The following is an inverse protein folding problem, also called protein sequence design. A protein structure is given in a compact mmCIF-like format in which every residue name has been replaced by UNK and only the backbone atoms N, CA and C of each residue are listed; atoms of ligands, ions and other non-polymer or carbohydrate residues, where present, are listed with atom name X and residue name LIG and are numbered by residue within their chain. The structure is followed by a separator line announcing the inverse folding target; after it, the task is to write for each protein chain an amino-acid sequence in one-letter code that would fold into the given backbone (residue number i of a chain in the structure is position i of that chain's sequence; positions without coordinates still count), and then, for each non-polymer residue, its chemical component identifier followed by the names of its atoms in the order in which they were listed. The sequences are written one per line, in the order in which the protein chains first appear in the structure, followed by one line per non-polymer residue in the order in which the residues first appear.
data_IF_994775055648
#
_entry.id   IF_994775055648
#
_cell.length_a   1.000
_cell.length_b   1.000
_cell.length_c   1.000
_cell.angle_alpha   90.00
_cell.angle_beta   90.00
_cell.angle_gamma   90.00
#
_symmetry.space_group_name_H-M   'P 1'
#
loop_
_entity.id
_entity.type
_entity.pdbx_description
1 polymer ?
#
# COMPACT_ATOMS: atom_id res chain seq x y z
N UNK A 1 -56.92 15.63 58.73
CA UNK A 1 -57.28 14.60 59.19
C UNK A 1 -57.13 13.30 57.83
N UNK A 2 -56.32 12.29 58.63
CA UNK A 2 -56.03 11.32 57.85
C UNK A 2 -54.86 11.11 56.40
N UNK A 3 -53.58 11.85 56.49
CA UNK A 3 -52.45 10.47 56.69
C UNK A 3 -52.58 9.14 55.91
N UNK A 4 -51.45 8.98 54.84
CA UNK A 4 -50.85 8.18 54.81
C UNK A 4 -49.74 8.52 53.90
N UNK A 5 -48.50 8.67 54.75
CA UNK A 5 -47.00 8.42 54.16
C UNK A 5 -46.57 6.61 54.00
N UNK A 6 -46.32 7.07 52.64
CA UNK A 6 -45.66 5.63 52.51
C UNK A 6 -44.00 5.92 51.48
N UNK A 7 -42.83 5.74 52.59
CA UNK A 7 -42.26 5.86 52.15
C UNK A 7 -41.14 4.49 52.32
N UNK A 8 -40.84 4.30 51.13
CA UNK A 8 -39.94 2.17 51.62
C UNK A 8 -38.39 2.21 50.66
N UNK A 9 -37.72 3.20 50.88
CA UNK A 9 -36.79 1.97 52.06
C UNK A 9 -36.04 0.98 51.70
N UNK A 10 -35.07 1.16 50.94
CA UNK A 10 -33.65 -0.31 50.30
C UNK A 10 -34.12 -1.07 50.55
N UNK A 11 -33.81 -2.05 49.79
CA UNK A 11 -34.17 -3.71 50.05
C UNK A 11 -32.44 -3.81 48.67
N UNK A 12 -31.09 -3.71 49.23
CA UNK A 12 -29.94 -4.65 48.80
C UNK A 12 -30.58 -6.35 48.92
N UNK A 13 -30.99 -6.69 47.48
CA UNK A 13 -30.46 -8.57 47.79
C UNK A 13 -29.12 -8.43 47.17
N UNK A 14 -28.77 -9.31 47.70
CA UNK A 14 -27.36 -10.24 47.41
C UNK A 14 -28.11 -11.00 46.58
N UNK A 15 -27.95 -11.00 45.32
CA UNK A 15 -27.61 -12.81 44.82
C UNK A 15 -26.15 -12.85 44.59
N UNK A 16 -26.14 -13.90 45.40
CA UNK A 16 -24.31 -14.65 45.26
C UNK A 16 -24.52 -15.41 44.09
N UNK A 17 -24.30 -15.02 42.93
CA UNK A 17 -24.01 -15.47 42.21
C UNK A 17 -23.01 -16.33 41.73
N UNK A 18 -22.26 -17.67 41.80
CA UNK A 18 -20.56 -18.30 42.27
C UNK A 18 -20.43 -17.60 40.71
N UNK A 19 -19.20 -16.75 41.51
CA UNK A 19 -17.94 -16.48 40.24
C UNK A 19 -17.53 -17.64 40.07
N UNK A 20 -17.78 -18.44 38.92
CA UNK A 20 -16.50 -19.01 38.31
C UNK A 20 -15.78 -18.17 37.43
N UNK A 21 -14.40 -18.48 37.47
CA UNK A 21 -13.30 -17.59 36.95
C UNK A 21 -13.99 -16.94 36.07
N UNK A 22 -14.02 -16.07 35.20
CA UNK A 22 -14.69 -15.40 34.47
C UNK A 22 -12.91 -14.98 33.28
N UNK A 23 -13.18 -16.18 32.51
CA UNK A 23 -11.85 -15.57 31.68
C UNK A 23 -12.07 -14.17 30.86
N UNK A 24 -11.40 -13.61 31.71
CA UNK A 24 -11.01 -12.01 30.97
C UNK A 24 -11.20 -12.43 29.49
N UNK A 25 -12.29 -11.60 28.65
CA UNK A 25 -11.62 -11.83 27.01
C UNK A 25 -10.41 -11.01 27.03
N UNK A 26 -9.45 -11.87 26.25
CA UNK A 26 -7.89 -11.32 26.47
C UNK A 26 -8.36 -10.18 25.68
N UNK A 27 -7.70 -8.92 26.27
CA UNK A 27 -7.85 -7.67 25.38
C UNK A 27 -6.95 -7.86 24.06
N UNK A 28 -7.80 -6.73 22.98
CA UNK A 28 -7.55 -7.03 22.23
C UNK A 28 -5.67 -6.65 22.30
N UNK A 29 -4.53 -7.72 21.73
CA UNK A 29 -3.56 -7.51 21.92
C UNK A 29 -2.92 -6.07 21.82
N UNK A 30 -2.22 -5.41 22.50
CA UNK A 30 -1.84 -3.78 22.28
C UNK A 30 -1.20 -3.76 21.31
N UNK A 31 -0.90 -3.23 19.90
CA UNK A 31 -0.44 -3.60 18.75
C UNK A 31 1.22 -3.93 19.11
N UNK A 32 1.28 -4.74 18.01
CA UNK A 32 3.10 -5.63 18.11
C UNK A 32 3.91 -4.01 18.26
N UNK A 33 4.39 -3.96 19.11
CA UNK A 33 5.55 -2.93 19.52
C UNK A 33 6.29 -2.71 18.53
N UNK A 34 6.11 -1.76 17.75
CA UNK A 34 7.52 -1.49 16.29
C UNK A 34 8.77 -1.50 17.14
N UNK A 35 9.79 -1.71 16.50
CA UNK A 35 11.31 -1.89 16.39
C UNK A 35 11.55 -0.58 15.61
N UNK A 36 12.26 -0.01 15.74
CA UNK A 36 12.84 0.95 14.55
C UNK A 36 14.05 0.46 14.03
N UNK A 37 13.63 0.50 12.22
CA UNK A 37 15.26 0.45 11.75
C UNK A 37 16.54 0.77 11.95
N UNK A 38 16.61 2.13 12.62
CA UNK A 38 17.70 2.32 13.14
C UNK A 38 18.13 1.56 14.82
N UNK A 39 17.10 1.16 15.46
CA UNK A 39 17.53 0.49 16.75
C UNK A 39 17.96 -1.30 16.43
N UNK A 40 17.60 -1.73 15.35
CA UNK A 40 17.55 -2.85 14.98
C UNK A 40 19.03 -2.65 14.42
N UNK A 41 19.35 -1.95 13.42
CA UNK A 41 21.07 -1.57 12.84
C UNK A 41 21.47 -1.44 14.10
N UNK A 42 21.63 -0.71 14.68
CA UNK A 42 22.26 -1.02 16.56
C UNK A 42 22.75 -2.18 17.43
N UNK A 43 21.44 -2.78 17.28
CA UNK A 43 21.83 -4.48 17.91
C UNK A 43 22.24 -5.45 16.91
N UNK A 44 22.12 -4.79 15.87
CA UNK A 44 22.94 -5.98 14.93
C UNK A 44 24.42 -5.68 14.80
N UNK A 45 24.47 -4.57 15.27
CA UNK A 45 26.24 -4.19 15.01
C UNK A 45 26.34 -4.11 13.38
N UNK A 46 25.09 -3.23 13.13
CA UNK A 46 24.85 -2.85 11.21
C UNK A 46 24.96 -1.50 11.45
N UNK A 47 25.05 -0.87 9.87
CA UNK A 47 24.75 0.55 9.16
C UNK A 47 23.51 0.27 8.42
N UNK A 48 22.72 1.35 8.45
CA UNK A 48 21.89 1.91 7.94
C UNK A 48 21.90 2.95 7.10
N UNK A 49 21.08 3.21 6.21
CA UNK A 49 21.06 4.31 4.87
C UNK A 49 20.10 4.43 4.12
N UNK A 50 20.00 5.42 2.78
CA UNK A 50 18.96 5.42 2.00
C UNK A 50 19.83 4.31 1.09
N UNK A 51 18.88 3.44 0.73
CA UNK A 51 18.80 2.27 -0.52
C UNK A 51 19.10 3.13 -1.90
N UNK A 52 18.63 2.20 -2.86
CA UNK A 52 18.74 2.28 -4.33
C UNK A 52 18.01 2.65 -4.62
N UNK A 53 16.60 2.53 -4.22
CA UNK A 53 15.15 3.51 -4.50
C UNK A 53 15.02 4.95 -3.51
N UNK A 54 14.23 5.67 -3.85
CA UNK A 54 13.59 6.90 -3.24
C UNK A 54 13.00 6.62 -1.74
N UNK A 55 12.27 5.17 -1.86
CA UNK A 55 11.75 4.84 -0.73
C UNK A 55 12.76 3.76 0.05
N UNK A 56 13.62 3.38 -0.48
CA UNK A 56 14.35 2.02 0.03
C UNK A 56 15.44 2.69 1.41
N UNK A 57 15.28 1.89 2.40
CA UNK A 57 16.51 1.67 3.14
C UNK A 57 17.20 0.49 2.79
N UNK A 58 18.94 0.48 3.52
CA UNK A 58 19.50 -0.60 3.45
C UNK A 58 20.31 -0.38 4.69
N UNK A 59 20.06 -1.73 4.79
CA UNK A 59 20.89 -2.15 6.37
C UNK A 59 22.13 -2.96 5.53
N UNK A 60 23.24 -2.54 6.13
CA UNK A 60 24.64 -3.47 5.75
C UNK A 60 25.34 -4.01 6.97
N UNK A 61 26.25 -5.19 6.65
CA UNK A 61 26.75 -5.84 7.74
C UNK A 61 28.39 -5.55 7.26
N UNK A 62 28.95 -5.53 8.79
CA UNK A 62 30.61 -5.42 8.04
C UNK A 62 31.06 -6.43 7.11
N UNK A 63 30.58 -7.86 7.58
CA UNK A 63 31.14 -8.98 6.19
C UNK A 63 30.23 -8.38 5.09
N UNK A 64 29.54 -7.34 4.73
CA UNK A 64 28.99 -7.06 3.32
C UNK A 64 27.60 -7.66 3.19
N UNK A 65 27.15 -8.32 4.07
CA UNK A 65 25.31 -8.81 3.58
C UNK A 65 24.86 -7.52 3.86
N UNK A 66 23.21 -7.64 3.13
CA UNK A 66 22.33 -6.36 2.56
C UNK A 66 20.96 -6.86 3.17
N UNK A 67 20.04 -6.35 3.91
CA UNK A 67 19.07 -6.24 4.02
C UNK A 67 18.40 -4.66 3.34
N UNK A 68 17.36 -4.49 2.43
CA UNK A 68 16.70 -3.68 1.75
C UNK A 68 15.12 -3.38 2.34
N UNK A 69 15.21 -2.61 2.94
CA UNK A 69 13.66 -2.13 3.47
C UNK A 69 12.60 -1.33 2.57
N UNK A 70 12.01 -1.60 1.85
CA UNK A 70 10.71 -0.30 1.07
C UNK A 70 9.93 -0.05 2.36
N UNK A 71 9.70 1.65 2.51
CA UNK A 71 8.60 1.65 2.96
C UNK A 71 7.22 1.74 2.12
N UNK A 72 6.29 1.30 2.90
CA UNK A 72 5.09 0.75 2.52
C UNK A 72 5.39 -0.19 1.42
N UNK A 73 6.24 -1.22 1.57
CA UNK A 73 6.28 -2.25 0.65
C UNK A 73 6.39 -3.68 1.72
N UNK A 74 5.73 -4.63 1.23
CA UNK A 74 5.07 -5.82 2.49
C UNK A 74 6.27 -6.71 1.23
N UNK A 75 7.55 -6.60 0.85
CA UNK A 75 8.74 -7.24 0.54
C UNK A 75 10.24 -6.70 1.15
N UNK A 76 10.90 -7.24 1.58
CA UNK A 76 12.20 -7.53 1.77
C UNK A 76 13.30 -7.62 0.94
N UNK A 77 14.23 -7.40 0.79
CA UNK A 77 15.87 -7.79 -0.43
C UNK A 77 16.57 -8.26 1.02
N UNK A 78 16.75 -9.09 0.73
CA UNK A 78 18.16 -10.09 1.54
C UNK A 78 19.18 -10.55 0.83
N UNK A 79 20.43 -9.78 0.65
CA UNK A 79 21.46 -10.40 -0.45
C UNK A 79 21.08 -10.70 -2.02
N UNK A 80 19.79 -10.03 -2.05
CA UNK A 80 19.20 -9.67 -3.76
C UNK A 80 18.16 -11.22 -3.65
N UNK A 81 17.67 -11.77 -3.07
CA UNK A 81 16.34 -12.75 -2.19
C UNK A 81 15.11 -11.57 -1.65
N UNK A 82 14.08 -11.80 -2.58
CA UNK A 82 12.57 -10.48 -2.27
C UNK A 82 12.13 -12.09 -1.27
N UNK A 83 11.79 -11.96 -0.21
CA UNK A 83 11.04 -12.26 0.88
C UNK A 83 9.14 -11.49 1.34
N UNK A 84 8.21 -11.87 1.12
CA UNK A 84 7.02 -11.40 1.36
C UNK A 84 6.87 -11.38 2.93
N UNK A 85 6.73 -10.16 3.26
CA UNK A 85 6.36 -10.13 5.21
C UNK A 85 4.68 -9.95 5.33
N UNK A 86 4.12 -10.81 6.15
CA UNK A 86 2.92 -10.77 6.97
C UNK A 86 2.63 -9.49 7.48
N UNK A 87 1.35 -9.13 6.68
CA UNK A 87 0.89 -7.86 7.49
C UNK A 87 0.89 -6.14 7.32
N UNK A 88 1.91 -5.88 8.06
CA UNK A 88 2.65 -3.95 8.10
C UNK A 88 3.63 -4.12 7.06
N UNK A 89 3.89 -3.19 6.47
CA UNK A 89 5.25 -2.29 5.28
C UNK A 89 6.01 -1.91 6.20
N UNK A 90 7.42 -1.47 6.01
CA UNK A 90 7.85 -0.62 6.80
C UNK A 90 7.28 0.35 6.81
N UNK A 91 7.29 1.10 7.99
CA UNK A 91 6.58 2.37 7.93
C UNK A 91 7.43 3.42 8.31
N UNK A 92 6.86 4.92 7.59
CA UNK A 92 7.20 6.06 8.98
C UNK A 92 7.20 6.03 10.25
N UNK A 93 7.92 6.38 11.07
CA UNK A 93 7.58 6.78 12.28
C UNK A 93 7.22 8.34 12.75
N UNK A 94 6.79 8.59 13.77
CA UNK A 94 7.04 9.74 14.31
C UNK A 94 8.13 10.57 14.12
N UNK A 95 8.73 10.02 13.88
CA UNK A 95 10.57 10.70 14.02
C UNK A 95 11.03 10.09 12.66
N UNK A 96 12.28 10.84 12.30
CA UNK A 96 12.71 9.97 11.10
C UNK A 96 13.51 8.85 10.92
N UNK A 97 12.41 8.06 11.73
CA UNK A 97 12.64 6.80 11.40
C UNK A 97 11.57 5.65 11.36
N UNK A 98 12.46 4.65 10.54
CA UNK A 98 11.34 3.54 10.19
C UNK A 98 10.57 2.73 11.26
N UNK A 99 9.44 2.28 11.26
CA UNK A 99 9.18 1.20 11.94
C UNK A 99 9.19 -0.46 11.16
N UNK A 100 9.42 -1.16 12.16
CA UNK A 100 9.43 -2.25 12.10
C UNK A 100 8.41 -3.08 12.36
N UNK A 101 7.23 -3.87 11.74
CA UNK A 101 6.94 -5.20 12.22
C UNK A 101 7.77 -5.57 13.28
N UNK A 102 7.43 -6.63 14.32
CA UNK A 102 8.39 -7.19 15.13
C UNK A 102 8.29 -8.62 14.59
N UNK A 103 7.34 -8.96 13.84
CA UNK A 103 7.60 -10.32 12.53
C UNK A 103 8.60 -9.83 11.71
N UNK A 104 9.21 -8.72 11.06
CA UNK A 104 9.57 -8.28 10.30
C UNK A 104 11.28 -8.16 10.99
N UNK A 105 11.30 -8.09 12.38
CA UNK A 105 12.78 -7.56 13.07
C UNK A 105 13.26 -9.23 13.20
N UNK A 106 12.10 -10.06 13.63
CA UNK A 106 12.62 -11.57 14.40
C UNK A 106 13.10 -12.25 13.07
N UNK A 107 11.93 -12.05 11.70
CA UNK A 107 12.87 -13.17 10.60
C UNK A 107 14.34 -12.50 10.32
N UNK A 108 14.52 -11.28 10.17
CA UNK A 108 15.91 -11.09 10.23
C UNK A 108 16.71 -10.95 10.81
N UNK A 109 16.37 -11.21 12.18
CA UNK A 109 17.12 -11.03 12.95
C UNK A 109 17.77 -12.80 13.08
N UNK A 110 17.01 -13.42 13.30
CA UNK A 110 17.13 -14.74 12.89
C UNK A 110 18.26 -15.46 11.52
N UNK A 111 17.41 -14.78 10.43
CA UNK A 111 18.51 -15.02 9.03
C UNK A 111 19.49 -14.65 8.86
N UNK A 112 20.04 -14.19 9.81
CA UNK A 112 21.27 -13.89 9.85
C UNK A 112 22.57 -14.12 11.60
N UNK A 113 21.34 -15.24 11.87
CA UNK A 113 21.99 -16.14 12.94
C UNK A 113 21.88 -14.74 14.40
N UNK A 114 21.09 -13.93 14.59
CA UNK A 114 21.64 -13.46 15.52
C UNK A 114 20.61 -13.44 16.89
N UNK A 115 20.48 -14.76 16.97
CA UNK A 115 19.59 -15.59 17.96
C UNK A 115 19.62 -15.26 19.78
N UNK A 116 20.61 -14.39 19.73
CA UNK A 116 20.55 -13.94 21.29
C UNK A 116 19.97 -12.47 21.13
N UNK A 117 19.17 -11.60 20.00
CA UNK A 117 18.43 -10.84 20.41
C UNK A 117 17.20 -11.17 21.03
N UNK A 118 16.84 -10.58 21.65
CA UNK A 118 15.59 -10.60 22.57
C UNK A 118 14.08 -8.86 22.08
N UNK A 119 13.40 -9.17 22.29
CA UNK A 119 12.30 -8.59 22.47
C UNK A 119 11.60 -8.52 23.43
N UNK A 120 11.03 -7.94 23.98
CA UNK A 120 10.40 -8.05 25.07
C UNK A 120 10.38 -8.85 26.24
N UNK A 121 11.68 -9.65 26.01
CA UNK A 121 11.98 -10.68 27.14
C UNK A 121 11.88 -12.54 25.95
N UNK A 122 11.26 -12.27 24.98
CA UNK A 122 11.26 -13.17 24.21
C UNK A 122 12.54 -13.38 23.28
N UNK A 123 13.10 -14.41 23.04
CA UNK A 123 14.03 -14.32 22.36
C UNK A 123 13.64 -14.36 20.75
N UNK A 124 14.49 -14.06 19.92
CA UNK A 124 14.22 -14.46 18.31
C UNK A 124 14.67 -15.85 17.85
N UNK A 125 15.53 -16.33 18.63
CA UNK A 125 15.60 -17.88 18.24
C UNK A 125 14.32 -18.72 19.06
N UNK A 126 13.35 -18.00 19.93
CA UNK A 126 12.13 -18.99 20.59
C UNK A 126 11.10 -18.54 19.23
N UNK A 127 11.10 -17.84 18.62
CA UNK A 127 10.03 -17.23 17.55
C UNK A 127 9.94 -18.37 15.85
N UNK A 128 9.32 -18.60 15.91
CA UNK A 128 8.98 -19.54 14.61
C UNK A 128 8.11 -18.51 13.53
N UNK A 129 9.16 -17.39 13.25
CA UNK A 129 8.49 -16.29 12.04
C UNK A 129 9.83 -17.59 10.72
N UNK A 130 9.07 -17.56 9.63
CA UNK A 130 9.04 -17.93 8.64
C UNK A 130 8.55 -17.02 7.34
N UNK A 131 9.08 -16.57 6.30
CA UNK A 131 8.86 -15.70 5.60
C UNK A 131 8.73 -16.43 4.04
N UNK A 132 7.95 -16.81 3.20
CA UNK A 132 7.93 -17.37 2.06
C UNK A 132 9.16 -16.24 0.77
N UNK A 133 9.68 -17.05 0.86
CA UNK A 133 10.09 -16.62 -0.54
C UNK A 133 9.61 -16.05 -1.30
N UNK A 134 9.64 -15.10 -2.13
CA UNK A 134 9.00 -14.76 -3.44
C UNK A 134 9.82 -15.28 -4.15
N UNK A 135 9.45 -16.53 -4.72
CA UNK A 135 9.40 -17.41 -5.74
C UNK A 135 9.38 -16.89 -6.60
N UNK A 136 10.32 -16.56 -7.91
CA UNK A 136 9.96 -15.75 -9.08
C UNK A 136 9.04 -17.27 -9.55
N UNK A 137 7.71 -17.03 -10.19
CA UNK A 137 6.95 -17.77 -10.97
C UNK A 137 7.49 -19.23 -11.34
N UNK A 138 7.30 -20.03 -11.11
CA UNK A 138 7.81 -21.20 -11.25
C UNK A 138 8.06 -21.79 -12.53
N UNK A 139 9.05 -21.51 -13.13
CA UNK A 139 9.69 -22.28 -14.49
C UNK A 139 10.61 -23.08 -13.88
N UNK A 140 10.74 -24.27 -13.21
CA UNK A 140 11.81 -25.26 -12.76
C UNK A 140 13.23 -24.89 -12.98
N UNK A 141 14.53 -25.17 -12.54
CA UNK A 141 15.55 -24.47 -11.87
C UNK A 141 16.53 -25.37 -13.12
N UNK A 142 17.35 -23.97 -13.06
CA UNK A 142 18.91 -24.23 -13.71
C UNK A 142 20.17 -22.71 -13.45
N UNK A 143 20.77 -23.28 -13.33
CA UNK A 143 21.98 -22.58 -12.96
C UNK A 143 21.42 -20.96 -12.85
N UNK A 144 21.82 -20.30 -12.18
CA UNK A 144 22.75 -18.79 -11.70
C UNK A 144 22.58 -17.80 -13.00
N UNK A 145 21.22 -17.11 -13.12
CA UNK A 145 20.78 -16.23 -14.09
C UNK A 145 19.66 -14.94 -13.63
N UNK A 146 20.07 -13.85 -12.88
CA UNK A 146 19.43 -12.91 -12.36
C UNK A 146 18.44 -12.66 -14.02
N UNK A 147 16.81 -12.90 -13.48
CA UNK A 147 16.28 -12.81 -14.27
C UNK A 147 16.10 -11.40 -14.97
N UNK A 148 16.72 -10.91 -16.09
CA UNK A 148 16.06 -9.36 -16.06
C UNK A 148 14.99 -8.64 -15.89
N UNK A 149 15.22 -7.64 -15.37
CA UNK A 149 14.11 -6.68 -14.98
C UNK A 149 13.76 -6.18 -16.41
N UNK A 150 12.91 -6.08 -16.66
CA UNK A 150 12.08 -5.37 -18.19
C UNK A 150 12.48 -4.19 -17.72
N UNK A 151 12.91 -3.56 -19.06
CA UNK A 151 13.82 -2.09 -18.97
C UNK A 151 12.38 -1.00 -19.82
N UNK A 152 10.94 -1.75 -19.70
CA UNK A 152 9.61 -1.68 -20.98
C UNK A 152 9.59 0.04 -20.17
N UNK A 153 9.66 0.67 -19.04
CA UNK A 153 9.72 1.65 -18.76
C UNK A 153 10.81 2.34 -18.30
N UNK A 154 11.97 2.18 -18.80
CA UNK A 154 13.31 2.93 -18.84
C UNK A 154 12.92 4.35 -19.34
N UNK A 155 13.81 5.46 -18.31
CA UNK A 155 13.60 6.31 -18.37
C UNK A 155 11.77 7.30 -18.22
N UNK A 156 11.37 6.65 -17.82
CA UNK A 156 10.07 7.27 -17.32
C UNK A 156 10.15 7.69 -15.93
N UNK A 157 9.78 8.83 -15.45
CA UNK A 157 9.59 9.52 -14.69
C UNK A 157 8.20 9.44 -14.63
N UNK A 158 7.53 8.91 -13.30
CA UNK A 158 6.02 8.81 -12.98
C UNK A 158 5.48 8.89 -11.66
N UNK A 159 4.83 9.88 -11.61
CA UNK A 159 4.08 10.25 -10.13
C UNK A 159 3.27 9.43 -9.86
N UNK A 160 2.93 8.57 -8.79
CA UNK A 160 1.57 7.31 -8.09
C UNK A 160 1.33 8.18 -7.10
N UNK A 161 0.11 8.93 -7.02
CA UNK A 161 -0.75 9.05 -5.93
C UNK A 161 -1.72 7.75 -5.62
N UNK A 162 -1.42 7.74 -4.06
CA UNK A 162 -2.28 6.86 -3.61
C UNK A 162 -3.63 7.98 -2.80
N UNK A 163 -4.66 8.13 -3.08
CA UNK A 163 -5.88 8.71 -2.79
C UNK A 163 -5.73 8.87 -1.25
N UNK A 164 -6.21 9.86 -0.60
CA UNK A 164 -6.66 9.97 0.84
C UNK A 164 -5.56 10.13 1.65
N UNK A 165 -5.66 9.18 3.11
CA UNK A 165 -4.76 9.01 3.91
C UNK A 165 -5.21 9.90 5.00
N UNK A 166 -4.21 9.26 6.24
CA UNK A 166 -4.27 10.11 7.18
C UNK A 166 -5.65 10.13 7.99
N UNK A 167 -5.46 11.22 8.47
CA UNK A 167 -7.52 11.62 8.81
C UNK A 167 -8.43 11.73 7.93
N UNK A 168 -7.86 11.83 6.23
CA UNK A 168 -8.92 11.28 5.62
C UNK A 168 -9.22 10.45 5.13
N UNK A 169 -10.22 9.08 5.38
CA UNK A 169 -10.69 7.79 5.08
C UNK A 169 -11.29 7.67 3.71
N UNK A 170 -11.09 9.20 3.13
CA UNK A 170 -12.34 8.68 1.53
C UNK A 170 -13.69 8.42 1.74
N UNK A 171 -13.79 7.60 0.65
CA UNK A 171 -15.27 7.13 1.07
C UNK A 171 -15.34 5.44 1.88
N UNK A 172 -15.95 6.25 2.76
CA UNK A 172 -16.46 4.65 3.54
C UNK A 172 -17.97 4.23 3.32
N UNK A 173 -17.67 2.89 2.93
CA UNK A 173 -18.79 2.37 2.91
C UNK A 173 -18.66 0.54 3.23
N UNK A 174 -19.54 -0.21 3.38
CA UNK A 174 -19.51 -1.80 3.85
C UNK A 174 -18.11 -2.40 4.73
N UNK A 175 -17.85 -1.42 5.72
CA UNK A 175 -17.09 -1.68 6.87
C UNK A 175 -15.40 -1.18 6.27
N UNK A 176 -15.46 -0.76 4.68
CA UNK A 176 -13.89 -0.80 4.04
C UNK A 176 -13.82 1.08 4.18
N UNK A 177 -12.59 0.83 4.46
CA UNK A 177 -12.37 3.04 3.89
C UNK A 177 -11.30 2.91 2.71
N UNK A 178 -11.46 3.66 2.01
CA UNK A 178 -10.64 3.75 0.56
C UNK A 178 -9.38 3.54 1.07
N UNK A 179 -8.62 4.80 2.10
CA UNK A 179 -7.18 4.78 2.10
C UNK A 179 -6.55 3.35 2.17
N UNK A 180 -7.33 2.48 2.75
CA UNK A 180 -7.05 1.33 2.80
C UNK A 180 -7.11 0.05 1.83
N UNK A 181 -7.71 0.60 0.47
CA UNK A 181 -8.17 -0.30 -0.52
C UNK A 181 -6.76 0.52 -1.33
N UNK A 182 -6.71 1.59 -1.51
CA UNK A 182 -5.98 2.38 -2.68
C UNK A 182 -4.20 2.65 -2.39
N UNK A 183 -4.34 2.80 -0.79
CA UNK A 183 -2.68 2.46 -0.87
C UNK A 183 -1.95 1.42 -1.20
N UNK A 184 -2.40 0.20 -1.00
CA UNK A 184 -1.73 -1.35 -1.26
C UNK A 184 -1.75 -1.21 -2.38
N UNK A 185 -2.80 -0.98 -3.48
CA UNK A 185 -2.84 -1.10 -4.88
C UNK A 185 -1.86 0.45 -5.15
N UNK A 186 -1.78 1.67 -4.95
CA UNK A 186 -0.45 2.46 -5.40
C UNK A 186 1.10 1.67 -5.13
N UNK A 187 1.25 1.33 -4.08
CA UNK A 187 2.19 0.14 -3.87
C UNK A 187 2.73 -0.59 -4.59
N UNK A 188 1.96 -1.46 -4.75
CA UNK A 188 2.10 -2.69 -5.88
C UNK A 188 2.60 -1.84 -7.10
N UNK A 189 1.81 -1.10 -7.52
CA UNK A 189 1.98 -0.49 -8.58
C UNK A 189 3.46 0.28 -9.11
N UNK A 190 3.63 1.09 -7.84
CA UNK A 190 5.44 1.02 -7.65
C UNK A 190 6.20 0.20 -8.21
N UNK A 191 5.92 -1.13 -7.18
CA UNK A 191 7.45 -1.90 -7.28
C UNK A 191 7.25 -2.42 -8.21
N UNK A 192 5.92 -2.78 -9.51
CA UNK A 192 5.43 -3.12 -10.68
C UNK A 192 6.67 -1.79 -11.63
N UNK A 193 6.46 -0.69 -11.10
CA UNK A 193 6.99 0.09 -12.10
C UNK A 193 8.82 0.38 -12.36
N UNK A 194 9.25 0.63 -10.42
CA UNK A 194 10.61 0.38 -10.41
C UNK A 194 10.94 -0.89 -11.07
N UNK A 195 10.64 -2.42 -10.85
CA UNK A 195 11.03 -3.74 -11.61
C UNK A 195 11.00 -3.68 -12.85
N UNK A 196 10.46 -1.81 -13.78
CA UNK A 196 10.74 -2.16 -14.95
C UNK A 196 10.91 -0.79 -15.67
N UNK A 197 12.04 -0.37 -14.54
CA UNK A 197 12.91 0.47 -14.78
C UNK A 197 13.00 1.99 -14.75
N UNK A 198 11.36 2.07 -14.50
CA UNK A 198 11.41 3.27 -13.71
C UNK A 198 11.59 4.00 -12.99
N UNK A 199 11.83 5.28 -12.26
CA UNK A 199 12.01 6.55 -11.05
C UNK A 199 10.84 6.77 -10.75
N UNK A 200 10.10 6.33 -9.63
CA UNK A 200 9.25 6.04 -9.41
C UNK A 200 8.73 7.15 -8.10
N UNK A 201 8.14 8.53 -8.22
CA UNK A 201 7.49 9.47 -6.96
C UNK A 201 6.09 9.25 -6.78
N UNK A 202 6.31 8.61 -5.25
CA UNK A 202 4.98 8.45 -4.48
C UNK A 202 4.79 9.80 -4.06
N UNK A 203 3.07 9.98 -3.76
CA UNK A 203 2.56 11.25 -2.81
C UNK A 203 2.79 10.99 -1.58
N UNK A 204 2.89 9.22 -1.20
CA UNK A 204 2.91 9.03 0.32
C UNK A 204 2.99 6.97 0.11
N UNK A 205 3.44 6.89 1.24
CA UNK A 205 4.15 5.57 1.07
C UNK A 205 3.27 4.69 2.49
N UNK A 206 2.57 5.58 3.17
CA UNK A 206 2.13 5.26 4.43
C UNK A 206 0.91 5.92 4.64
N UNK A 207 -0.02 5.65 5.74
CA UNK A 207 -1.49 6.24 6.29
C UNK A 207 -1.34 7.62 6.26
N UNK A 208 -0.47 8.74 5.32
CA UNK A 208 -0.23 10.41 5.88
C UNK A 208 -1.23 10.41 4.76
N UNK A 209 -1.63 11.99 6.08
CA UNK A 209 -2.72 12.88 4.54
C UNK A 209 -1.49 13.85 3.80
N UNK A 210 -1.53 13.82 2.47
CA UNK A 210 -1.21 14.88 1.89
C UNK A 210 -1.87 15.76 0.94
N UNK A 211 -2.45 17.06 1.59
CA UNK A 211 -2.96 17.67 0.45
C UNK A 211 -3.00 17.60 -0.67
N UNK A 212 -4.15 18.30 -1.02
CA UNK A 212 -4.10 18.51 -3.08
C UNK A 212 -3.00 18.96 -3.29
N UNK A 213 -2.42 19.99 -2.98
CA UNK A 213 -1.46 21.07 -3.31
C UNK A 213 -0.11 20.48 -3.57
N UNK A 214 0.10 19.54 -2.27
CA UNK A 214 1.54 19.11 -1.83
C UNK A 214 1.25 17.72 -2.97
N UNK A 215 -0.04 17.25 -3.70
CA UNK A 215 0.28 16.02 -4.62
C UNK A 215 0.79 16.52 -5.72
N UNK A 216 0.08 17.88 -5.86
CA UNK A 216 0.67 18.18 -7.16
C UNK A 216 1.89 19.00 -7.36
N UNK A 217 2.55 19.47 -6.05
CA UNK A 217 4.07 20.00 -6.09
C UNK A 217 4.65 18.93 -6.43
N UNK A 218 4.56 17.67 -5.62
CA UNK A 218 5.50 16.60 -5.77
C UNK A 218 5.94 16.57 -6.91
N UNK A 219 5.00 16.05 -7.70
CA UNK A 219 4.83 15.64 -9.36
C UNK A 219 5.70 16.68 -10.12
N UNK A 220 4.92 17.95 -9.99
CA UNK A 220 5.80 19.11 -10.88
C UNK A 220 6.98 19.18 -10.60
N UNK A 221 7.39 19.52 -9.28
CA UNK A 221 8.95 19.57 -8.67
C UNK A 221 9.74 18.34 -9.46
N UNK A 222 9.36 17.09 -8.92
CA UNK A 222 10.28 16.55 -9.76
C UNK A 222 10.11 16.31 -11.49
N UNK A 223 9.45 17.00 -12.26
CA UNK A 223 8.73 16.90 -13.29
C UNK A 223 8.66 15.22 -14.07
N UNK A 224 7.77 14.87 -13.34
CA UNK A 224 7.48 13.66 -13.83
C UNK A 224 6.62 13.63 -15.34
N UNK A 225 7.15 12.50 -16.10
CA UNK A 225 6.26 12.66 -17.33
C UNK A 225 4.76 12.15 -17.45
N UNK A 226 4.40 11.26 -16.52
CA UNK A 226 3.16 10.79 -15.98
C UNK A 226 2.63 11.46 -14.71
N UNK A 227 1.15 11.44 -14.20
CA UNK A 227 0.41 11.34 -13.09
C UNK A 227 -0.76 10.61 -12.76
N UNK A 228 -0.46 9.26 -11.99
CA UNK A 228 -1.43 8.60 -12.29
C UNK A 228 -2.04 8.06 -10.83
N UNK A 229 -3.35 8.68 -10.46
CA UNK A 229 -3.60 8.97 -9.06
C UNK A 229 -4.88 7.57 -9.16
N UNK A 230 -4.77 6.90 -7.99
CA UNK A 230 -5.23 5.72 -7.49
C UNK A 230 -6.69 5.98 -6.53
N UNK A 231 -7.70 5.66 -6.91
CA UNK A 231 -8.86 6.12 -6.08
C UNK A 231 -10.35 4.55 -6.19
N UNK A 232 -10.89 4.81 -5.36
CA UNK A 232 -12.34 4.00 -5.41
C UNK A 232 -13.31 4.42 -5.16
N UNK A 233 -14.50 3.98 -5.93
CA UNK A 233 -15.21 5.38 -5.83
C UNK A 233 -16.60 4.89 -4.73
N UNK A 234 -17.50 5.86 -4.45
CA UNK A 234 -18.75 5.56 -3.98
C UNK A 234 -19.68 5.92 -4.68
N UNK A 235 -20.53 5.31 -4.71
CA UNK A 235 -22.16 5.95 -5.47
C UNK A 235 -22.89 6.29 -3.81
N UNK A 236 -23.61 7.46 -3.40
CA UNK A 236 -24.06 7.94 -1.85
C UNK A 236 -25.51 7.00 -1.99
N UNK A 237 -25.88 7.23 -3.31
CA UNK A 237 -27.09 6.99 -3.04
C UNK A 237 -27.96 5.23 -4.19
N UNK A 238 -26.66 4.48 -4.26
CA UNK A 238 -26.79 3.19 -4.92
C UNK A 238 -25.84 2.28 -4.24
N UNK A 239 -26.42 1.11 -3.84
CA UNK A 239 -25.01 0.20 -3.55
C UNK A 239 -24.81 -1.04 -4.89
N UNK A 240 -26.36 -0.33 -6.27
CA UNK A 240 -25.95 -1.42 -7.75
C UNK A 240 -24.75 -1.23 -8.17
N UNK A 241 -24.41 0.28 -7.90
CA UNK A 241 -23.37 0.95 -9.20
C UNK A 241 -22.07 -0.17 -8.98
N UNK A 242 -21.56 -0.61 -10.26
CA UNK A 242 -20.19 -1.02 -10.10
C UNK A 242 -19.63 -1.10 -11.10
N UNK A 243 -18.13 -0.99 -11.76
CA UNK A 243 -17.30 -0.71 -12.50
C UNK A 243 -16.18 0.15 -12.48
N UNK A 244 -15.08 -0.11 -13.20
CA UNK A 244 -14.05 1.03 -12.68
C UNK A 244 -14.48 2.22 -14.26
N UNK A 245 -13.49 3.21 -13.56
CA UNK A 245 -13.92 4.64 -14.74
C UNK A 245 -12.36 4.83 -14.62
N UNK A 246 -11.85 5.46 -15.17
CA UNK A 246 -10.36 6.50 -15.31
C UNK A 246 -10.80 8.04 -15.83
N UNK A 247 -10.48 8.99 -15.27
CA UNK A 247 -10.24 10.13 -15.44
C UNK A 247 -9.66 11.12 -16.24
N UNK A 248 -9.56 12.05 -16.71
CA UNK A 248 -8.50 12.60 -17.15
C UNK A 248 -9.25 14.54 -17.50
N UNK A 249 -8.17 15.21 -17.36
CA UNK A 249 -8.53 16.72 -17.86
C UNK A 249 -9.19 16.69 -19.32
N UNK A 250 -10.08 17.67 -19.13
CA UNK A 250 -10.55 18.15 -21.27
C UNK A 250 -9.30 18.95 -21.62
N UNK A 251 -8.92 18.50 -23.18
CA UNK A 251 -7.64 19.02 -23.30
C UNK A 251 -6.53 18.81 -23.06
N UNK A 252 -6.61 17.47 -22.30
CA UNK A 252 -5.24 16.52 -22.07
C UNK A 252 -4.90 15.51 -22.90
N UNK A 253 -4.59 16.05 -24.32
CA UNK A 253 -4.46 14.45 -25.02
C UNK A 253 -3.90 13.54 -24.26
N UNK A 254 -2.72 13.87 -23.83
CA UNK A 254 -1.79 12.71 -23.26
C UNK A 254 -2.70 11.67 -22.05
N UNK A 255 -3.21 12.56 -21.27
CA UNK A 255 -3.99 11.83 -20.31
C UNK A 255 -4.89 11.04 -20.84
N UNK A 256 -5.77 11.95 -22.14
CA UNK A 256 -6.72 10.37 -22.95
C UNK A 256 -6.36 9.89 -23.21
N UNK A 257 -4.96 9.88 -23.81
CA UNK A 257 -4.87 8.40 -24.72
C UNK A 257 -3.71 7.85 -23.35
N UNK A 258 -3.38 7.93 -22.03
CA UNK A 258 -2.96 7.11 -21.03
C UNK A 258 -4.40 6.59 -20.42
N UNK A 259 -5.57 6.98 -20.16
CA UNK A 259 -6.89 6.68 -19.62
C UNK A 259 -7.46 5.52 -20.47
N UNK A 260 -7.46 5.31 -22.03
CA UNK A 260 -8.16 4.63 -22.40
C UNK A 260 -7.02 3.23 -22.38
N UNK A 261 -5.56 3.82 -22.57
CA UNK A 261 -4.92 2.22 -22.33
C UNK A 261 -5.29 1.46 -21.21
N UNK A 262 -5.37 2.34 -19.72
CA UNK A 262 -5.65 1.55 -18.72
C UNK A 262 -6.77 1.11 -18.86
N UNK A 263 -7.91 1.78 -19.19
CA UNK A 263 -9.57 1.64 -19.41
C UNK A 263 -9.45 0.08 -20.15
N UNK A 264 -8.65 -0.14 -21.31
CA UNK A 264 -8.33 -1.19 -22.43
C UNK A 264 -7.75 -2.88 -21.55
N UNK A 265 -6.98 -2.25 -20.72
CA UNK A 265 -6.11 -3.32 -19.80
C UNK A 265 -6.86 -3.72 -18.93
N UNK A 266 -7.73 -3.01 -17.99
CA UNK A 266 -8.45 -3.28 -17.02
C UNK A 266 -9.66 -4.06 -17.27
N UNK A 267 -10.68 -3.68 -18.51
CA UNK A 267 -11.42 -4.29 -19.36
C UNK A 267 -10.85 -5.95 -20.17
N UNK A 268 -10.05 -5.78 -20.43
CA UNK A 268 -9.44 -7.23 -20.54
C UNK A 268 -9.00 -8.38 -19.45
N UNK A 269 -8.30 -7.40 -18.72
CA UNK A 269 -7.98 -8.62 -17.33
C UNK A 269 -9.02 -8.72 -16.75
N UNK A 270 -10.01 -8.00 -15.97
CA UNK A 270 -11.29 -8.10 -15.16
C UNK A 270 -12.31 -8.46 -16.15
N UNK A 271 -13.42 -9.39 -14.79
CA UNK A 271 -14.98 -8.97 -15.04
C UNK A 271 -16.01 -7.66 -14.69
N UNK A 272 -14.96 -6.97 -14.08
CA UNK A 272 -15.85 -5.48 -13.67
C UNK A 272 -16.43 -5.08 -14.29
N UNK A 273 -17.28 -4.02 -14.75
CA UNK A 273 -18.18 -3.27 -15.83
C UNK A 273 -17.33 -1.88 -16.08
N UNK A 274 -16.97 -1.98 -17.01
CA UNK A 274 -15.76 -1.11 -17.90
C UNK A 274 -17.15 0.17 -18.16
N UNK A 275 -17.02 1.21 -17.12
CA UNK A 275 -17.54 2.51 -17.48
C UNK A 275 -16.54 3.46 -18.04
N UNK A 276 -15.56 3.43 -18.65
CA UNK A 276 -14.68 4.09 -19.85
C UNK A 276 -13.73 4.93 -18.78
N UNK A 277 -13.14 5.71 -20.32
CA UNK A 277 -12.15 6.77 -19.89
C UNK A 277 -13.11 8.24 -20.29
N UNK A 278 -13.28 8.87 -19.24
CA UNK A 278 -14.10 10.08 -19.19
C UNK A 278 -13.36 11.36 -18.79
N UNK A 279 -13.83 12.24 -19.29
CA UNK A 279 -13.24 14.03 -19.25
C UNK A 279 -14.06 13.84 -17.40
N UNK A 280 -12.67 14.33 -16.73
CA UNK A 280 -13.24 15.07 -15.38
C UNK A 280 -14.39 16.56 -15.61
N UNK A 281 -15.42 16.01 -14.91
CA UNK A 281 -16.52 17.23 -15.00
C UNK A 281 -16.50 17.81 -13.76
N UNK A 282 -15.52 17.63 -12.95
CA UNK A 282 -15.39 18.06 -11.18
C UNK A 282 -14.50 19.16 -11.02
N UNK A 283 -13.62 19.20 -11.96
CA UNK A 283 -12.03 20.40 -11.92
C UNK A 283 -11.22 19.42 -10.90
N UNK A 284 -11.08 18.57 -10.89
CA UNK A 284 -10.16 17.81 -9.68
C UNK A 284 -8.66 18.42 -9.45
N UNK A 285 -8.26 18.65 -8.35
CA UNK A 285 -7.03 19.26 -8.58
C UNK A 285 -5.74 19.03 -9.09
N UNK A 286 -6.13 17.87 -8.64
CA UNK A 286 -4.60 16.79 -9.20
C UNK A 286 -4.59 16.73 -10.95
N UNK A 287 -5.60 16.61 -11.40
CA UNK A 287 -6.12 16.63 -12.80
C UNK A 287 -5.53 18.12 -13.34
N UNK A 288 -5.95 19.10 -12.68
CA UNK A 288 -6.22 20.36 -13.12
C UNK A 288 -4.80 21.09 -13.17
N UNK A 289 -3.98 20.41 -11.99
CA UNK A 289 -3.21 21.36 -11.55
C UNK A 289 -1.63 20.68 -11.74
N UNK A 290 -1.72 19.79 -12.38
CA UNK A 290 -0.13 18.63 -12.59
C UNK A 290 0.13 19.24 -13.75
N UNK A 291 1.18 19.61 -14.67
CA UNK A 291 1.94 20.11 -15.97
C UNK A 291 2.18 18.66 -16.62
N UNK A 292 1.88 17.49 -16.63
CA UNK A 292 2.17 16.34 -17.35
C UNK A 292 0.90 15.85 -17.34
N UNK A 293 0.78 14.70 -18.50
CA UNK A 293 -0.50 13.48 -18.56
C UNK A 293 -1.18 13.25 -17.49
N UNK A 294 -2.01 13.08 -16.86
CA UNK A 294 -2.85 13.12 -15.93
C UNK A 294 -4.03 12.06 -15.62
N UNK A 295 -3.97 10.99 -15.11
CA UNK A 295 -5.14 10.05 -14.95
C UNK A 295 -5.69 10.05 -13.22
N UNK A 296 -6.85 10.18 -12.89
CA UNK A 296 -7.54 9.22 -12.06
C UNK A 296 -8.16 7.91 -12.35
N UNK A 297 -7.36 7.03 -11.74
CA UNK A 297 -7.87 5.40 -11.55
C UNK A 297 -8.88 5.42 -10.92
N UNK A 298 -10.45 5.31 -10.81
CA UNK A 298 -11.59 4.75 -9.89
C UNK A 298 -11.49 2.87 -10.33
N UNK A 299 -11.22 2.26 -9.15
CA UNK A 299 -10.88 1.05 -8.94
C UNK A 299 -12.29 -0.07 -9.17
N UNK A 300 -13.37 0.96 -8.67
CA UNK A 300 -14.57 -0.11 -8.53
C UNK A 300 -15.29 0.95 -7.31
N UNK A 301 -16.40 0.57 -7.06
CA UNK A 301 -17.65 1.30 -5.79
C UNK A 301 -17.89 0.44 -4.90
N UNK A 302 -16.83 1.05 -3.49
CA UNK A 302 -17.20 0.36 -2.30
C UNK A 302 -18.24 0.62 -1.62
N UNK A 303 -19.60 1.18 -2.21
CA UNK A 303 -20.74 1.12 -1.83
C UNK A 303 -21.40 0.01 -2.03
N UNK A 304 -21.10 -0.78 -3.12
CA UNK A 304 -21.41 -2.09 -3.49
C UNK A 304 -20.69 -3.09 -2.99
N UNK A 305 -21.70 -3.90 -2.11
CA UNK A 305 -20.90 -4.98 -1.08
C UNK A 305 -20.16 -5.76 -1.98
N UNK A 306 -20.54 -6.51 -2.79
CA UNK A 306 -19.73 -6.93 -4.07
C UNK A 306 -18.40 -6.46 -3.92
N UNK A 307 -17.93 -5.58 -4.85
CA UNK A 307 -16.89 -4.78 -5.13
C UNK A 307 -16.18 -4.11 -3.81
N UNK A 308 -16.24 -4.07 -2.88
CA UNK A 308 -15.67 -3.67 -1.18
C UNK A 308 -15.24 -4.96 -1.41
N UNK A 309 -15.99 -6.11 -1.04
CA UNK A 309 -15.12 -7.34 -1.21
C UNK A 309 -14.01 -7.53 -1.73
N UNK A 310 -14.15 -7.45 -2.98
CA UNK A 310 -12.80 -7.86 -3.73
C UNK A 310 -12.09 -6.62 -4.14
N UNK A 311 -12.39 -5.30 -3.79
CA UNK A 311 -11.58 -4.31 -3.57
C UNK A 311 -10.28 -4.77 -2.21
N UNK A 312 -10.96 -5.57 -1.37
CA UNK A 312 -10.37 -5.67 -0.04
C UNK A 312 -9.62 -7.07 -0.42
N UNK A 313 -9.86 -7.73 -1.28
CA UNK A 313 -9.24 -9.19 -1.57
C UNK A 313 -7.62 -8.84 -2.66
N UNK A 314 -6.94 -9.64 -2.10
CA UNK A 314 -5.39 -8.75 -2.40
C UNK A 314 -5.01 -9.40 -3.82
N UNK A 315 -5.40 -10.81 -4.23
CA UNK A 315 -5.59 -11.38 -5.69
C UNK A 315 -5.87 -10.51 -6.59
N UNK A 316 -7.78 -9.29 -5.74
CA UNK A 316 -8.08 -8.95 -7.19
C UNK A 316 -7.12 -7.43 -7.15
N UNK A 317 -6.91 -7.01 -6.45
CA UNK A 317 -6.21 -5.79 -5.68
C UNK A 317 -4.28 -5.78 -7.33
N UNK A 318 -3.57 -7.17 -7.09
CA UNK A 318 -3.08 -7.41 -7.76
C UNK A 318 -2.98 -7.55 -9.10
N UNK A 319 -4.37 -8.15 -9.73
CA UNK A 319 -4.68 -7.94 -10.88
C UNK A 319 -5.28 -6.42 -11.58
N UNK A 320 -6.03 -5.82 -10.55
CA UNK A 320 -6.29 -4.25 -11.04
C UNK A 320 -4.71 -3.57 -11.38
N UNK A 321 -3.81 -4.41 -10.17
CA UNK A 321 -2.21 -3.35 -9.99
C UNK A 321 -2.29 -3.60 -11.34
N UNK A 322 -1.85 -5.07 -11.79
CA UNK A 322 -0.89 -5.38 -13.24
C UNK A 322 -1.68 -4.95 -14.52
N UNK A 323 -3.20 -4.94 -14.49
CA UNK A 323 -3.54 -4.10 -15.47
C UNK A 323 -3.59 -2.45 -15.81
N UNK A 324 -3.40 -2.07 -14.75
CA UNK A 324 -2.89 -0.67 -14.63
C UNK A 324 -1.79 -0.11 -15.30
N UNK A 325 -0.71 -1.21 -14.82
CA UNK A 325 1.02 -1.15 -15.08
C UNK A 325 1.17 -1.32 -16.35
N UNK A 326 0.12 -2.44 -17.07
CA UNK A 326 0.31 -2.88 -18.24
C UNK A 326 -0.31 -1.62 -19.35
N UNK A 327 -1.32 -0.91 -18.77
CA UNK A 327 -1.70 0.61 -19.47
C UNK A 327 -0.48 1.62 -19.32
N UNK A 328 -0.24 1.62 -18.25
CA UNK A 328 0.79 2.91 -18.75
C UNK A 328 2.21 2.06 -19.51
N UNK A 329 2.62 0.75 -19.38
CA UNK A 329 3.60 0.18 -20.50
C UNK A 329 3.09 0.67 -21.94
N UNK A 330 2.15 0.38 -21.79
CA UNK A 330 1.14 0.25 -23.39
C UNK A 330 1.29 1.89 -23.62
N UNK A 331 0.91 2.64 -23.04
CA UNK A 331 0.79 4.20 -23.19
C UNK A 331 2.67 4.97 -23.16
N UNK A 332 3.29 4.87 -22.53
CA UNK A 332 4.80 4.89 -22.59
C UNK A 332 5.46 4.56 -23.55
N UNK A 333 5.53 2.65 -24.22
CA UNK A 333 6.39 2.47 -25.30
C UNK A 333 5.77 3.09 -27.01
N UNK A 334 4.55 3.21 -27.11
CA UNK A 334 4.06 3.91 -28.33
C UNK A 334 4.58 5.09 -28.06
N UNK A 335 4.63 6.30 -26.73
CA UNK A 335 4.46 7.37 -26.87
C UNK A 335 6.62 7.31 -27.33
N UNK A 336 7.37 6.97 -26.85
CA UNK A 336 8.84 6.66 -27.38
C UNK A 336 9.02 5.81 -28.66
N UNK A 337 7.96 5.44 -29.15
CA UNK A 337 8.34 4.67 -30.74
C UNK A 337 7.88 6.23 -31.81
N UNK A 338 7.07 7.07 -31.21
CA UNK A 338 6.54 8.22 -32.08
C UNK A 338 7.61 9.44 -31.92
N UNK A 339 8.32 9.77 -30.80
CA UNK A 339 9.37 10.45 -30.66
C UNK A 339 11.12 9.88 -30.95
N UNK A 340 11.10 8.57 -31.78
CA UNK A 340 12.46 8.15 -32.25
C UNK A 340 12.23 8.09 -33.94
N UNK A 341 11.31 8.83 -34.87
CA UNK A 341 11.21 8.80 -35.61
C UNK A 341 10.88 10.40 -36.31
#
# INVERSE_FOLDING_TARGET
MRTTLIVTAFVALLLAGCMTPGVIPPQPAGEPKSVTLSEMSAEMGWVYQAGPGPYDYTMRSPKGDQVIFGIGSDVININGTRWRQERDAVEWGNGNDLFLPESTFNFVAKHFGQHHLARDGVRTSSVDYELDPITPIDTKPAATVKQPRSDTLKGLTICIDAGHGGTDPGGIANGVQEKHVVLPVALLLRDLCEDASATVIMTRVGDTYPELDQRVNVANKARCDLFVSIHANIAPDSGDVTGFEVFYRGGDDGGEKLSKAIVGRMDAATDSPNRGAKVDPRGLRVLEKTHMPAVLVELGFLSNAGEARRLSDKGYQNKLTDAVFAGIVQHWTKTRASVSK
#
